data_IF_063451763153
#
_entry.id   IF_063451763153
#
_cell.length_a   1.000
_cell.length_b   1.000
_cell.length_c   1.000
_cell.angle_alpha   90.00
_cell.angle_beta   90.00
_cell.angle_gamma   90.00
#
_symmetry.space_group_name_H-M   'P 1'
#
loop_
_entity.id
_entity.type
_entity.pdbx_description
1 polymer ?
#
# COMPACT_ATOMS: atom_id res chain seq x y z
N UNK A 1 29.37 66.42 -23.21
CA UNK A 1 28.49 66.73 -24.52
C UNK A 1 27.68 65.46 -25.49
N UNK A 2 26.51 65.75 -25.52
CA UNK A 2 25.77 64.34 -25.30
C UNK A 2 25.79 63.52 -26.53
N UNK A 3 25.76 62.17 -26.66
CA UNK A 3 24.10 61.74 -26.79
C UNK A 3 24.22 60.35 -26.80
N UNK A 4 23.11 59.54 -25.94
CA UNK A 4 22.31 58.35 -26.77
C UNK A 4 22.58 57.88 -27.85
N UNK A 5 22.86 56.25 -27.59
CA UNK A 5 21.32 55.52 -27.71
C UNK A 5 21.26 54.19 -28.02
N UNK A 6 20.34 53.36 -27.25
CA UNK A 6 20.00 52.13 -27.47
C UNK A 6 20.41 51.43 -29.07
N UNK A 7 20.17 50.22 -28.50
CA UNK A 7 19.82 48.44 -29.23
C UNK A 7 19.91 47.92 -28.04
N UNK A 8 18.47 46.66 -28.24
CA UNK A 8 18.12 45.59 -27.27
C UNK A 8 18.35 44.56 -28.70
N UNK A 9 17.91 43.11 -28.04
CA UNK A 9 18.21 42.35 -28.79
C UNK A 9 19.01 41.23 -28.77
N UNK A 10 19.24 40.10 -27.95
CA UNK A 10 18.49 38.53 -28.34
C UNK A 10 18.52 38.02 -29.45
N UNK A 11 19.86 37.19 -29.21
CA UNK A 11 19.94 35.96 -29.84
C UNK A 11 20.96 34.72 -29.50
N UNK A 12 20.47 34.42 -28.38
CA UNK A 12 20.69 33.02 -27.85
C UNK A 12 20.84 32.08 -28.61
N UNK A 13 21.66 31.36 -29.75
CA UNK A 13 21.64 30.36 -30.22
C UNK A 13 22.17 28.83 -29.63
N UNK A 14 21.53 27.96 -30.08
CA UNK A 14 21.51 26.65 -29.34
C UNK A 14 22.47 25.21 -29.86
N UNK A 15 23.20 25.16 -29.54
CA UNK A 15 24.42 23.86 -29.12
C UNK A 15 25.08 23.30 -28.45
N UNK A 16 24.01 22.74 -27.17
CA UNK A 16 24.55 21.72 -26.38
C UNK A 16 23.42 21.24 -25.20
N UNK A 17 23.02 20.41 -25.88
CA UNK A 17 22.24 19.11 -25.73
C UNK A 17 22.97 17.93 -24.85
N UNK A 18 23.14 18.35 -23.47
CA UNK A 18 23.48 17.66 -22.51
C UNK A 18 22.20 16.21 -22.38
N UNK A 19 23.20 15.02 -22.84
CA UNK A 19 22.22 13.79 -23.12
C UNK A 19 22.05 13.55 -21.18
N UNK A 20 20.87 14.39 -20.78
CA UNK A 20 20.24 13.62 -20.31
C UNK A 20 19.43 12.41 -20.07
N UNK A 21 19.95 11.09 -19.14
CA UNK A 21 19.79 10.00 -19.76
C UNK A 21 18.52 9.99 -19.14
N UNK A 22 16.89 9.86 -20.24
CA UNK A 22 15.76 9.46 -19.60
C UNK A 22 15.17 8.45 -19.00
N UNK A 23 16.17 7.61 -18.12
CA UNK A 23 16.12 6.45 -17.51
C UNK A 23 15.78 6.12 -16.35
N UNK A 24 15.57 7.50 -15.46
CA UNK A 24 14.85 7.35 -14.39
C UNK A 24 13.60 7.93 -13.64
N UNK A 25 12.97 8.35 -14.65
CA UNK A 25 11.52 8.93 -13.81
C UNK A 25 10.10 7.32 -13.97
N UNK A 26 10.32 6.42 -14.77
CA UNK A 26 9.11 5.57 -14.70
C UNK A 26 9.11 4.65 -13.87
N UNK A 27 10.27 4.30 -12.60
CA UNK A 27 10.00 3.67 -11.27
C UNK A 27 9.06 3.91 -10.60
N UNK A 28 8.99 5.51 -10.59
CA UNK A 28 7.97 5.49 -9.20
C UNK A 28 6.61 5.62 -9.12
N UNK A 29 6.09 5.51 -10.21
CA UNK A 29 4.23 5.44 -10.80
C UNK A 29 3.97 4.16 -10.66
N UNK A 30 4.56 2.99 -9.98
CA UNK A 30 3.91 1.89 -10.20
C UNK A 30 4.10 1.11 -8.58
N UNK A 31 4.70 2.03 -7.84
CA UNK A 31 4.71 1.50 -6.02
C UNK A 31 3.21 2.06 -5.54
N UNK A 32 2.55 1.16 -4.99
CA UNK A 32 1.58 1.27 -4.25
C UNK A 32 1.16 0.86 -2.80
N UNK A 33 0.76 1.54 -1.85
CA UNK A 33 0.49 1.31 -0.38
C UNK A 33 -0.82 1.33 0.18
N UNK A 34 -0.55 0.34 0.52
CA UNK A 34 -2.29 0.06 1.48
C UNK A 34 -1.66 0.86 3.14
N UNK A 35 -2.32 1.84 3.22
CA UNK A 35 -2.69 2.21 4.13
C UNK A 35 -3.53 2.26 4.71
N UNK A 36 -3.79 1.83 6.29
CA UNK A 36 -4.67 2.28 7.48
C UNK A 36 -4.75 3.66 7.32
N UNK A 37 -5.97 4.26 7.10
CA UNK A 37 -6.26 5.80 7.48
C UNK A 37 -7.13 5.61 8.63
N UNK A 38 -6.40 6.98 9.79
CA UNK A 38 -7.26 7.16 10.91
C UNK A 38 -8.56 7.87 10.24
N UNK A 39 -9.76 7.32 9.75
CA UNK A 39 -10.73 8.40 8.85
C UNK A 39 -11.77 8.86 9.83
N UNK A 40 -11.23 9.38 10.96
CA UNK A 40 -11.76 9.94 11.74
C UNK A 40 -11.42 10.91 12.75
N UNK A 41 -11.55 11.98 13.42
CA UNK A 41 -11.12 12.26 14.97
C UNK A 41 -11.95 11.20 16.08
N UNK A 42 -12.14 9.92 15.61
CA UNK A 42 -12.82 8.89 16.30
C UNK A 42 -11.95 7.93 16.24
N UNK A 43 -11.41 7.77 15.32
CA UNK A 43 -10.06 6.15 15.31
C UNK A 43 -9.94 6.41 16.73
N UNK A 44 -10.76 5.73 17.66
CA UNK A 44 -10.22 5.51 19.26
C UNK A 44 -9.27 4.77 19.18
N UNK A 45 -8.56 4.53 19.07
CA UNK A 45 -7.64 3.52 19.91
C UNK A 45 -7.69 4.18 21.50
N UNK A 46 -8.35 3.98 21.59
CA UNK A 46 -9.08 4.06 23.35
C UNK A 46 -7.76 3.38 24.37
N UNK A 47 -7.04 3.56 24.09
CA UNK A 47 -6.17 3.22 24.88
C UNK A 47 -5.74 2.16 25.51
N UNK A 48 -5.39 1.13 24.11
CA UNK A 48 -4.84 -0.51 24.53
C UNK A 48 -3.73 -1.15 23.76
N UNK A 49 -4.21 -1.29 22.31
CA UNK A 49 -3.14 -1.85 21.63
C UNK A 49 -2.31 -1.19 20.28
N UNK A 50 -0.83 -1.51 20.24
CA UNK A 50 0.09 -0.95 19.74
C UNK A 50 0.25 -2.02 18.70
N UNK A 51 1.40 -1.76 17.70
CA UNK A 51 2.21 -2.97 16.80
C UNK A 51 1.13 -3.51 15.68
N UNK A 52 -0.35 -3.23 15.79
CA UNK A 52 -1.08 -3.58 14.71
C UNK A 52 -0.77 -3.88 13.42
N UNK A 53 -0.44 -5.38 12.88
CA UNK A 53 -0.22 -5.86 11.40
C UNK A 53 -0.29 -7.21 11.32
N UNK A 54 -1.11 -7.47 9.81
CA UNK A 54 -1.25 -9.00 9.62
C UNK A 54 -0.19 -9.86 10.11
N UNK A 55 -0.77 -10.80 10.63
CA UNK A 55 0.45 -12.10 10.60
C UNK A 55 0.33 -12.82 9.55
N UNK A 56 2.01 -12.48 8.70
CA UNK A 56 2.30 -12.76 8.15
C UNK A 56 3.87 -14.11 7.69
N UNK A 57 3.33 -14.91 7.87
CA UNK A 57 4.66 -15.71 7.34
C UNK A 57 4.92 -16.65 6.67
N UNK A 58 5.82 -17.63 6.26
CA UNK A 58 6.03 -18.81 5.39
C UNK A 58 4.75 -19.44 5.67
N UNK A 59 4.82 -20.44 7.43
CA UNK A 59 4.08 -21.27 7.94
C UNK A 59 2.67 -20.85 7.50
N UNK A 60 2.52 -19.59 7.74
CA UNK A 60 1.15 -18.66 7.89
C UNK A 60 0.50 -17.28 6.96
N UNK A 61 0.97 -17.50 5.51
CA UNK A 61 0.83 -16.15 4.82
C UNK A 61 -0.34 -15.45 4.98
N UNK A 62 0.00 -14.25 4.79
CA UNK A 62 -1.48 -13.45 4.86
C UNK A 62 -1.67 -13.16 3.49
N UNK A 63 -3.26 -13.24 3.07
CA UNK A 63 -3.70 -13.07 1.48
C UNK A 63 -4.13 -11.99 1.59
N UNK A 64 -3.01 -11.28 0.98
CA UNK A 64 -3.98 -9.23 0.18
C UNK A 64 -4.37 -9.63 -0.86
N UNK A 65 -6.15 -9.61 -0.44
CA UNK A 65 -7.15 -9.35 -0.80
C UNK A 65 -7.56 -8.00 -1.34
N UNK A 66 -7.98 -7.96 -3.03
CA UNK A 66 -8.23 -6.75 -3.51
C UNK A 66 -9.19 -6.98 -4.48
N UNK A 67 -9.97 -5.49 -4.90
CA UNK A 67 -10.16 -5.52 -6.07
C UNK A 67 -9.55 -4.96 -7.21
N UNK A 68 -9.57 -5.34 -7.97
CA UNK A 68 -8.34 -4.67 -9.33
C UNK A 68 -9.20 -4.20 -10.32
N UNK A 69 -8.16 -2.95 -11.03
CA UNK A 69 -9.08 -2.46 -12.21
C UNK A 69 -7.32 -2.20 -13.40
N UNK A 70 -8.23 -2.88 -14.23
CA UNK A 70 -6.90 -2.67 -15.82
C UNK A 70 -6.80 -1.66 -15.73
N UNK A 71 -5.88 -1.03 -15.98
CA UNK A 71 -4.88 0.50 -16.17
C UNK A 71 -5.31 0.42 -18.08
N UNK A 72 -5.48 -0.76 -19.19
CA UNK A 72 -5.38 -0.14 -19.76
C UNK A 72 -6.72 -0.22 -20.70
N UNK A 73 -7.60 -1.03 -20.25
CA UNK A 73 -9.41 -1.00 -20.81
C UNK A 73 -10.00 -0.69 -19.50
N UNK A 74 -9.65 -0.28 -18.44
CA UNK A 74 -10.57 0.38 -17.04
C UNK A 74 -11.41 -0.98 -16.76
N UNK A 75 -11.33 -2.07 -17.08
CA UNK A 75 -12.37 -3.45 -16.56
C UNK A 75 -11.65 -3.47 -15.22
N UNK A 76 -13.05 -3.62 -14.47
CA UNK A 76 -12.90 -4.51 -13.09
C UNK A 76 -12.50 -5.69 -13.02
N UNK A 77 -11.77 -6.22 -11.88
CA UNK A 77 -11.55 -7.89 -11.98
C UNK A 77 -12.51 -7.80 -11.63
N UNK A 78 -13.97 -9.13 -11.88
CA UNK A 78 -15.07 -9.72 -11.70
C UNK A 78 -15.20 -10.62 -10.28
N UNK A 79 -13.93 -10.63 -10.01
CA UNK A 79 -14.12 -11.48 -8.12
C UNK A 79 -12.71 -10.66 -7.61
N UNK A 80 -12.78 -10.67 -6.23
CA UNK A 80 -11.73 -9.98 -5.42
C UNK A 80 -10.15 -10.60 -5.89
N UNK A 81 -9.43 -10.47 -6.08
CA UNK A 81 -7.62 -11.03 -5.84
C UNK A 81 -7.26 -11.48 -4.98
N UNK A 82 -6.62 -12.31 -4.13
CA UNK A 82 -6.30 -12.19 -3.23
C UNK A 82 -4.76 -12.87 -3.64
N UNK A 83 -3.68 -12.68 -2.98
CA UNK A 83 -1.94 -13.26 -3.41
C UNK A 83 -0.98 -12.99 -2.01
N UNK A 84 -0.21 -13.61 -1.87
CA UNK A 84 0.62 -13.37 -0.46
C UNK A 84 2.27 -13.51 -1.32
N UNK A 85 3.21 -12.73 -0.23
CA UNK A 85 4.29 -12.63 -0.54
C UNK A 85 5.34 -13.82 -0.96
N UNK A 86 4.60 -14.67 -1.09
CA UNK A 86 5.65 -15.95 -0.78
C UNK A 86 5.41 -17.08 -1.51
N UNK A 87 4.22 -16.62 -2.87
CA UNK A 87 3.67 -17.05 -3.83
C UNK A 87 4.91 -17.10 -5.29
N UNK A 88 5.45 -17.26 -6.08
CA UNK A 88 5.65 -16.78 -7.16
C UNK A 88 5.38 -17.22 -8.35
N UNK A 89 5.20 -16.42 -9.28
CA UNK A 89 4.65 -16.90 -10.67
C UNK A 89 5.11 -16.04 -11.88
N UNK A 90 5.69 -16.70 -12.46
CA UNK A 90 6.04 -16.13 -14.04
C UNK A 90 5.27 -15.47 -14.63
N UNK A 91 5.81 -14.42 -15.04
CA UNK A 91 5.43 -13.00 -16.07
C UNK A 91 5.59 -13.98 -17.43
N UNK A 92 4.45 -14.03 -17.72
CA UNK A 92 4.36 -14.36 -19.68
C UNK A 92 5.12 -13.19 -20.39
N UNK A 93 5.94 -13.85 -21.41
CA UNK A 93 6.82 -12.87 -22.05
C UNK A 93 8.07 -12.28 -21.30
N UNK A 94 8.10 -11.83 -19.87
CA UNK A 94 9.14 -11.82 -19.15
C UNK A 94 10.25 -12.52 -19.00
N UNK A 95 11.41 -12.05 -18.46
CA UNK A 95 12.22 -12.90 -17.31
C UNK A 95 12.12 -13.29 -15.92
N UNK A 96 10.71 -12.21 -15.36
CA UNK A 96 10.83 -12.22 -13.74
C UNK A 96 9.59 -12.51 -13.58
N UNK A 97 9.25 -12.58 -11.92
CA UNK A 97 8.25 -13.49 -11.33
C UNK A 97 7.76 -12.33 -10.74
N UNK A 98 6.78 -12.71 -10.27
CA UNK A 98 5.86 -11.80 -9.51
C UNK A 98 4.91 -12.67 -8.51
N UNK A 99 4.49 -11.90 -7.35
CA UNK A 99 3.21 -12.88 -6.71
C UNK A 99 2.16 -12.90 -7.10
N UNK A 100 1.57 -12.11 -8.06
CA UNK A 100 0.15 -11.85 -8.81
C UNK A 100 0.69 -12.04 -9.83
N UNK A 101 0.25 -12.46 -11.18
CA UNK A 101 0.04 -12.39 -12.40
C UNK A 101 -1.45 -12.64 -12.92
N UNK A 102 -1.93 -12.00 -13.74
CA UNK A 102 -3.53 -11.79 -14.14
C UNK A 102 -3.08 -11.11 -15.84
N UNK A 103 -3.74 -12.12 -16.67
CA UNK A 103 -4.42 -11.39 -17.78
C UNK A 103 -5.43 -11.17 -17.88
N UNK A 104 -5.72 -9.66 -18.55
CA UNK A 104 -6.88 -9.39 -18.52
C UNK A 104 -8.29 -10.01 -19.71
N UNK A 105 -9.25 -10.24 -19.15
CA UNK A 105 -9.93 -10.81 -20.48
C UNK A 105 -10.66 -10.05 -21.28
N UNK A 106 -10.72 -8.56 -20.92
CA UNK A 106 -11.24 -7.47 -22.17
C UNK A 106 -10.34 -7.31 -22.95
N UNK A 107 -9.28 -7.18 -22.78
CA UNK A 107 -7.97 -6.14 -23.70
C UNK A 107 -6.74 -7.04 -23.69
N UNK A 108 -6.64 -8.50 -23.16
CA UNK A 108 -5.96 -9.56 -23.24
C UNK A 108 -4.28 -9.56 -22.79
N UNK A 109 -4.05 -7.84 -22.31
CA UNK A 109 -2.61 -7.57 -21.81
C UNK A 109 -2.42 -9.05 -20.27
N UNK A 110 -1.01 -8.54 -20.21
CA UNK A 110 -0.98 -9.45 -18.69
C UNK A 110 -0.42 -8.08 -17.85
N UNK A 111 -0.91 -8.52 -16.84
CA UNK A 111 -0.55 -7.12 -15.67
C UNK A 111 0.18 -8.31 -14.28
N UNK A 112 0.38 -7.44 -13.38
CA UNK A 112 1.56 -7.84 -12.05
C UNK A 112 1.44 -7.29 -10.91
N UNK A 113 1.34 -7.70 -9.81
CA UNK A 113 1.99 -7.57 -8.63
C UNK A 113 2.79 -8.13 -7.71
N UNK A 114 3.42 -7.38 -6.94
CA UNK A 114 4.88 -7.81 -6.33
C UNK A 114 4.56 -7.14 -4.84
N UNK A 115 4.57 -8.21 -3.47
CA UNK A 115 5.09 -7.36 -2.53
C UNK A 115 6.00 -7.33 -2.42
N UNK A 116 6.54 -6.33 -1.86
CA UNK A 116 8.07 -5.77 -1.61
C UNK A 116 8.59 -6.25 -0.38
N UNK A 117 8.33 -5.69 0.73
CA UNK A 117 8.50 -6.23 2.01
C UNK A 117 7.47 -6.89 2.94
N UNK A 118 7.70 -7.62 3.90
CA UNK A 118 6.94 -7.72 4.63
C UNK A 118 6.04 -6.65 5.63
N UNK A 119 4.72 -6.84 6.17
CA UNK A 119 3.96 -5.67 6.58
C UNK A 119 4.99 -4.94 7.38
N UNK A 120 4.30 -3.80 7.94
CA UNK A 120 4.79 -2.61 8.75
C UNK A 120 3.47 -2.74 9.84
N UNK A 121 4.19 -2.36 11.05
CA UNK A 121 3.51 -2.41 12.20
C UNK A 121 2.81 -1.07 11.91
N UNK A 122 1.19 -1.11 12.50
CA UNK A 122 0.68 0.23 12.85
C UNK A 122 0.61 0.59 14.44
N UNK A 123 1.29 1.83 14.20
CA UNK A 123 2.04 1.91 15.91
C UNK A 123 0.75 3.10 15.88
N UNK A 124 0.30 3.23 17.18
CA UNK A 124 0.10 4.42 18.11
C UNK A 124 0.68 5.69 17.68
N UNK A 125 -0.29 6.78 17.28
CA UNK A 125 0.56 8.17 16.94
C UNK A 125 -0.26 9.01 17.56
N UNK A 126 0.10 10.12 18.08
CA UNK A 126 -0.82 11.29 18.33
C UNK A 126 -1.44 12.32 16.97
N UNK A 127 -0.81 12.34 15.94
CA UNK A 127 -0.83 12.48 14.73
C UNK A 127 -1.72 11.63 13.82
N UNK A 128 -3.32 11.63 13.61
CA UNK A 128 -3.96 10.92 12.86
C UNK A 128 -3.72 11.09 11.38
N UNK A 129 -2.65 11.00 11.11
CA UNK A 129 -1.93 10.20 9.86
C UNK A 129 -1.65 9.05 9.37
N UNK A 130 -2.30 8.96 8.59
CA UNK A 130 -2.48 7.13 7.41
C UNK A 130 -1.25 6.69 7.48
N UNK A 131 -1.17 5.47 7.99
CA UNK A 131 0.51 4.75 7.75
C UNK A 131 0.25 3.82 6.92
N UNK A 132 1.32 3.39 6.77
CA UNK A 132 1.50 2.43 5.70
C UNK A 132 1.56 1.02 6.18
N UNK A 133 1.05 0.27 6.01
CA UNK A 133 1.10 -1.49 6.51
C UNK A 133 1.98 -2.08 5.28
N UNK A 134 1.50 -2.33 4.03
CA UNK A 134 2.30 -2.73 3.11
C UNK A 134 2.42 -1.98 1.91
N UNK A 135 3.23 -2.76 1.16
CA UNK A 135 3.99 -1.86 -0.07
C UNK A 135 3.61 -3.00 -1.54
N UNK A 136 3.44 -2.53 -2.19
CA UNK A 136 3.25 -3.41 -3.66
C UNK A 136 3.66 -2.37 -4.97
N UNK A 137 4.65 -3.06 -5.30
CA UNK A 137 4.73 -3.34 -7.00
C UNK A 137 3.89 -3.82 -7.77
N UNK A 138 2.60 -2.38 -9.11
CA UNK A 138 2.07 -3.00 -9.57
C UNK A 138 2.15 -2.45 -10.89
N UNK A 139 2.14 -3.67 -12.03
CA UNK A 139 2.26 -3.12 -13.18
C UNK A 139 1.09 -3.52 -14.22
N UNK A 140 0.29 -2.57 -14.86
CA UNK A 140 -0.70 -2.52 -15.64
C UNK A 140 -1.86 -2.63 -14.89
N UNK A 141 -2.21 -2.88 -13.83
CA UNK A 141 -3.55 -3.11 -12.35
C UNK A 141 -3.27 -1.68 -11.96
N UNK A 142 -4.41 -1.26 -11.39
CA UNK A 142 -4.46 -0.67 -9.91
C UNK A 142 -5.49 -1.45 -8.84
N UNK A 143 -5.40 -1.30 -7.69
CA UNK A 143 -5.72 -1.81 -6.54
C UNK A 143 -6.64 -0.69 -6.09
N UNK A 144 -8.46 -0.97 -6.25
CA UNK A 144 -9.23 -0.04 -5.76
C UNK A 144 -9.93 -0.39 -4.72
N UNK A 145 -10.00 -1.22 -4.12
CA UNK A 145 -10.80 -1.89 -2.74
C UNK A 145 -10.09 -2.81 -1.79
N UNK A 146 -9.18 -2.98 -0.67
CA UNK A 146 -8.97 -3.61 0.17
C UNK A 146 -10.21 -4.48 0.75
N UNK A 147 -10.28 -5.86 1.28
CA UNK A 147 -10.55 -6.89 2.26
C UNK A 147 -9.77 -7.48 3.05
N UNK A 148 -9.76 -6.85 4.25
CA UNK A 148 -9.30 -7.19 5.17
C UNK A 148 -9.26 -8.33 5.85
N UNK A 149 -10.79 -9.19 5.86
CA UNK A 149 -11.70 -10.29 6.58
C UNK A 149 -10.74 -11.81 6.04
N UNK A 150 -9.49 -11.75 5.14
CA UNK A 150 -9.60 -12.89 5.04
C UNK A 150 -7.75 -13.47 6.12
N UNK A 151 -7.53 -12.65 6.72
CA UNK A 151 -6.31 -13.33 7.72
C UNK A 151 -6.86 -12.45 9.05
N UNK A 152 -5.75 -13.46 9.56
CA UNK A 152 -5.54 -13.17 10.91
C UNK A 152 -4.50 -11.77 11.48
N UNK A 153 -4.83 -10.88 11.92
CA UNK A 153 -4.03 -9.77 12.33
C UNK A 153 -3.01 -9.84 13.93
N UNK A 154 -2.06 -9.57 14.48
CA UNK A 154 -1.32 -9.70 15.61
C UNK A 154 -1.20 -7.99 16.09
N UNK A 155 -1.73 -7.86 17.75
CA UNK A 155 -1.06 -6.33 18.35
C UNK A 155 -0.34 -6.55 19.64
N UNK A 156 0.03 -5.72 20.46
CA UNK A 156 0.37 -5.78 21.56
C UNK A 156 -0.04 -4.76 22.60
N UNK A 157 -0.77 -4.84 23.96
CA UNK A 157 -0.35 -3.76 24.92
C UNK A 157 -0.01 -2.78 24.75
N UNK A 158 -0.43 -2.01 25.08
CA UNK A 158 0.04 -0.36 25.00
C UNK A 158 0.87 -0.46 26.57
N UNK A 159 0.62 -1.22 27.15
CA UNK A 159 1.01 -0.63 28.68
C UNK A 159 1.49 -1.70 29.55
N UNK A 160 1.36 -2.72 28.88
CA UNK A 160 1.77 -4.44 29.00
C UNK A 160 2.35 -5.03 27.95
N UNK A 161 3.18 -6.18 28.22
CA UNK A 161 3.88 -7.06 27.30
C UNK A 161 2.72 -8.48 26.60
N UNK A 162 1.61 -7.74 27.15
CA UNK A 162 0.21 -8.95 26.53
C UNK A 162 0.17 -8.87 25.17
N UNK A 163 0.11 -9.85 24.16
CA UNK A 163 0.34 -10.33 22.50
C UNK A 163 -0.94 -10.32 22.75
N UNK A 164 -1.78 -9.78 21.43
CA UNK A 164 -3.01 -10.35 20.54
C UNK A 164 -2.81 -10.98 19.92
N UNK A 165 -3.71 -12.69 19.39
CA UNK A 165 -2.54 -13.36 17.67
C UNK A 165 -4.79 -13.46 17.80
N UNK A 166 -4.36 -13.87 16.45
CA UNK A 166 -5.55 -14.20 15.77
C UNK A 166 -6.51 -13.22 15.37
N UNK A 167 -6.13 -11.85 15.61
CA UNK A 167 -7.82 -10.80 15.66
C UNK A 167 -8.13 -10.61 14.33
N UNK A 168 -9.33 -11.08 14.20
CA UNK A 168 -10.10 -10.73 13.62
C UNK A 168 -10.80 -9.26 12.68
N UNK A 169 -10.78 -8.66 11.85
CA UNK A 169 -10.86 -7.12 11.35
C UNK A 169 -12.24 -7.41 10.45
N UNK A 170 -13.12 -8.65 10.27
CA UNK A 170 -13.74 -8.75 9.17
C UNK A 170 -15.48 -7.84 9.30
N UNK A 171 -15.90 -7.48 10.88
CA UNK A 171 -16.72 -6.12 10.95
C UNK A 171 -16.05 -4.90 10.97
N UNK A 172 -14.39 -4.64 11.27
CA UNK A 172 -13.74 -3.53 11.20
C UNK A 172 -13.80 -3.26 13.02
N UNK A 173 -14.00 -4.34 13.64
CA UNK A 173 -14.20 -3.78 15.34
C UNK A 173 -13.51 -5.54 15.86
N UNK A 174 -13.19 -5.04 16.69
CA UNK A 174 -12.26 -6.09 17.67
C UNK A 174 -12.05 -5.47 19.07
N UNK A 175 -12.40 -6.83 19.88
CA UNK A 175 -12.64 -6.32 21.44
C UNK A 175 -12.17 -7.41 22.08
N UNK A 176 -10.92 -7.63 23.61
CA UNK A 176 -10.92 -8.24 24.03
C UNK A 176 -10.22 -7.68 25.00
N UNK A 177 -9.74 -8.37 26.50
CA UNK A 177 -9.29 -8.23 27.71
C UNK A 177 -7.93 -8.31 28.32
N UNK A 178 -6.92 -7.24 28.48
CA UNK A 178 -6.23 -7.48 28.75
C UNK A 178 -5.74 -7.53 30.66
N UNK A 179 -5.29 -9.08 30.67
CA UNK A 179 -5.35 -9.19 32.41
C UNK A 179 -4.49 -8.50 32.69
N UNK A 180 -3.23 -8.22 32.31
CA UNK A 180 -2.38 -7.74 33.30
C UNK A 180 -2.15 -6.62 33.75
N UNK A 181 -3.07 -5.60 33.11
CA UNK A 181 -3.72 -4.18 33.56
C UNK A 181 -4.89 -4.30 34.15
N UNK A 182 -5.82 -5.24 33.99
CA UNK A 182 -7.17 -5.61 34.27
C UNK A 182 -7.76 -4.30 33.71
N UNK A 183 -7.89 -4.08 31.95
CA UNK A 183 -8.17 -3.15 31.64
C UNK A 183 -8.62 -3.84 30.22
N UNK A 184 -9.87 -3.39 29.42
CA UNK A 184 -10.88 -3.12 28.28
C UNK A 184 -9.51 -3.34 26.72
N UNK A 185 -9.57 -3.86 26.16
CA UNK A 185 -9.07 -3.20 24.93
C UNK A 185 -9.42 -3.80 23.20
N UNK A 186 -9.50 -2.12 22.69
CA UNK A 186 -10.10 -2.67 21.24
C UNK A 186 -9.09 -2.46 20.47
N UNK A 187 -9.68 -2.49 19.07
CA UNK A 187 -9.87 -2.15 17.71
C UNK A 187 -10.82 -1.65 17.07
N UNK A 188 -11.18 -0.60 16.96
CA UNK A 188 -12.65 0.19 16.66
C UNK A 188 -12.51 1.00 15.04
N UNK A 189 -13.64 1.27 14.46
CA UNK A 189 -13.23 2.39 13.43
C UNK A 189 -12.02 2.25 12.05
N UNK A 190 -11.42 1.26 12.04
CA UNK A 190 -10.31 1.13 10.86
C UNK A 190 -10.97 1.15 9.56
N UNK A 191 -10.16 2.30 9.10
CA UNK A 191 -10.37 2.51 7.39
C UNK A 191 -8.90 2.20 6.52
N UNK A 192 -9.02 1.87 5.83
CA UNK A 192 -8.25 1.57 4.52
C UNK A 192 -8.25 2.57 3.68
N UNK A 193 -6.98 2.95 3.34
CA UNK A 193 -6.85 3.17 1.66
C UNK A 193 -5.96 2.19 1.30
N UNK A 194 -5.94 2.50 -0.39
CA UNK A 194 -5.48 2.40 -1.14
C UNK A 194 -4.81 3.60 -2.13
N UNK A 195 -3.33 3.99 -1.57
CA UNK A 195 -3.07 4.93 -2.64
C UNK A 195 -2.09 4.83 -3.38
N UNK A 196 -1.40 5.18 -4.56
CA UNK A 196 -0.52 5.41 -5.29
C UNK A 196 1.05 5.86 -3.94
N UNK A 197 2.08 5.75 -4.20
CA UNK A 197 3.34 6.28 -3.02
C UNK A 197 3.75 7.35 -3.09
#
# INVERSE_FOLDING_TARGET
MLSLVLTAELEGSPHRATIFDAGRAEALNSLLDLRIVDAAPQLTLSGSVTSLRPIDTEEDPYYYTFRVKCTSCHEVHANWVGFNRFEQHEIPGSRGEANFVWKCRLCTKTHSASIISGPNAYELQEKKTGQKIIEMDCRGLEFIEFKPAEGKWEAKGVESPTKFSDIELDEGEWYDYDEKTSEEVSIKDITWSVGRA
#
